data_IF_314324158549
#
_entry.id   IF_314324158549
#
_cell.length_a   1.000
_cell.length_b   1.000
_cell.length_c   1.000
_cell.angle_alpha   90.00
_cell.angle_beta   90.00
_cell.angle_gamma   90.00
#
_symmetry.space_group_name_H-M   'P 1'
#
loop_
_entity.id
_entity.type
_entity.pdbx_description
1 polymer ?
#
# COMPACT_ATOMS: atom_id res chain seq x y z
N UNK A 1 -14.13 7.69 -8.73
CA UNK A 1 -13.52 8.21 -7.08
C UNK A 1 -12.42 8.27 -7.80
N UNK A 2 -11.69 9.82 -7.61
CA UNK A 2 -10.33 10.47 -7.82
C UNK A 2 -9.53 10.02 -6.65
N UNK A 3 -8.60 9.76 -6.61
CA UNK A 3 -7.36 9.45 -5.87
C UNK A 3 -6.17 10.30 -6.02
N UNK A 4 -5.64 10.92 -4.62
CA UNK A 4 -4.74 11.83 -5.17
C UNK A 4 -3.61 11.49 -3.71
N UNK A 5 -2.50 11.61 -4.15
CA UNK A 5 -1.52 11.27 -3.55
C UNK A 5 -1.10 13.02 -3.23
N UNK A 6 -1.04 12.88 -1.51
CA UNK A 6 -0.63 14.12 -0.95
C UNK A 6 0.61 13.65 -0.54
N UNK A 7 1.92 14.21 -1.07
CA UNK A 7 2.69 14.29 -0.86
C UNK A 7 3.12 15.37 0.33
N UNK A 8 2.79 16.43 0.83
CA UNK A 8 3.33 16.98 1.76
C UNK A 8 2.79 16.28 3.29
N UNK A 9 1.71 15.61 3.13
CA UNK A 9 0.92 14.65 4.22
C UNK A 9 1.82 13.75 4.46
N UNK A 10 1.92 13.29 3.47
CA UNK A 10 2.86 11.95 3.12
C UNK A 10 4.63 12.19 4.04
N UNK A 11 4.90 13.07 3.33
CA UNK A 11 6.47 13.45 4.41
C UNK A 11 6.41 14.14 5.72
N UNK A 12 5.44 15.13 5.94
CA UNK A 12 4.95 15.15 7.29
C UNK A 12 4.59 13.93 8.27
N UNK A 13 3.59 12.55 7.95
CA UNK A 13 3.78 11.50 8.86
C UNK A 13 4.48 10.82 9.16
N UNK A 14 5.57 10.66 7.95
CA UNK A 14 6.86 10.24 7.64
C UNK A 14 8.32 10.18 8.80
N UNK A 15 7.89 11.88 8.74
CA UNK A 15 9.01 12.42 9.91
C UNK A 15 8.49 12.33 11.67
N UNK A 16 7.22 12.25 11.40
CA UNK A 16 6.14 12.03 12.94
C UNK A 16 6.61 10.67 13.56
N UNK A 17 6.56 9.59 12.27
CA UNK A 17 6.27 8.41 12.40
C UNK A 17 8.14 7.50 12.92
N UNK A 18 9.00 8.42 12.06
CA UNK A 18 10.59 7.84 12.06
C UNK A 18 10.38 6.86 10.97
N UNK A 19 9.41 7.01 9.79
CA UNK A 19 9.44 6.15 8.94
C UNK A 19 11.18 5.28 8.40
N UNK A 20 11.05 4.15 8.21
CA UNK A 20 12.30 3.52 7.46
C UNK A 20 12.07 2.77 6.19
N UNK A 21 13.05 3.29 5.13
CA UNK A 21 12.58 2.28 3.69
C UNK A 21 11.92 0.91 3.50
N UNK A 22 12.74 -0.08 4.72
CA UNK A 22 12.84 -1.38 4.61
C UNK A 22 11.37 -2.25 5.09
N UNK A 23 10.47 -1.23 5.69
CA UNK A 23 9.66 -1.78 6.36
C UNK A 23 7.80 -0.88 6.43
N UNK A 24 7.56 -0.77 4.83
CA UNK A 24 6.11 -0.34 4.42
C UNK A 24 4.87 -0.72 5.02
N UNK A 25 5.24 -1.55 5.25
CA UNK A 25 3.62 -2.43 6.05
C UNK A 25 3.93 -1.71 7.68
N UNK A 26 4.66 -1.63 8.16
CA UNK A 26 5.37 -0.59 9.53
C UNK A 26 4.74 0.65 9.59
N UNK A 27 5.26 1.28 8.53
CA UNK A 27 5.57 2.50 8.21
C UNK A 27 3.68 3.16 8.09
N UNK A 28 2.81 2.11 7.05
CA UNK A 28 1.54 2.40 7.29
C UNK A 28 0.36 2.02 8.15
N UNK A 29 0.90 1.27 9.42
CA UNK A 29 0.36 1.08 10.44
C UNK A 29 0.52 2.15 11.58
N UNK A 30 2.03 2.54 11.73
CA UNK A 30 1.90 3.69 12.70
C UNK A 30 1.55 5.00 12.12
N UNK A 31 1.63 5.38 10.88
CA UNK A 31 0.63 6.50 9.88
C UNK A 31 -0.80 6.00 10.57
N UNK A 32 -1.22 5.12 10.21
CA UNK A 32 -3.16 4.75 10.49
C UNK A 32 -2.98 5.10 12.02
N UNK A 33 -2.05 4.78 12.82
CA UNK A 33 -2.70 5.27 14.45
C UNK A 33 -2.58 6.33 14.45
N UNK A 34 -1.68 7.01 13.82
CA UNK A 34 -1.14 8.55 14.37
C UNK A 34 -2.21 9.87 13.21
N UNK A 35 -3.35 9.38 12.85
CA UNK A 35 -4.16 9.71 11.66
C UNK A 35 -5.58 9.02 11.94
N UNK A 36 -5.83 10.40 12.28
CA UNK A 36 -7.97 10.07 12.95
C UNK A 36 -8.68 9.93 11.49
N UNK A 37 -9.60 9.24 11.32
CA UNK A 37 -10.05 8.88 10.50
C UNK A 37 -9.57 7.68 9.25
N UNK A 38 -8.10 7.59 9.22
CA UNK A 38 -7.57 7.02 8.57
C UNK A 38 -8.06 5.61 8.35
N UNK A 39 -7.46 4.78 7.26
CA UNK A 39 -7.86 3.67 6.58
C UNK A 39 -6.85 3.21 6.01
N UNK A 40 -6.01 2.06 6.66
CA UNK A 40 -4.54 1.01 6.61
C UNK A 40 -5.04 0.37 4.72
N UNK A 41 -4.46 0.41 4.38
CA UNK A 41 -4.52 0.55 2.51
C UNK A 41 -2.96 -0.89 2.43
N UNK A 42 -3.23 -2.03 2.37
CA UNK A 42 -2.36 -2.46 1.79
C UNK A 42 -2.61 -3.20 0.37
N UNK A 43 -1.37 -3.17 -0.84
CA UNK A 43 -1.62 -3.83 -1.95
C UNK A 43 -0.07 -3.77 -2.38
N UNK A 44 -0.83 -3.07 -4.35
CA UNK A 44 0.69 -3.04 -4.93
C UNK A 44 0.86 -1.79 -4.75
N UNK A 45 2.02 -1.29 -5.00
CA UNK A 45 2.85 -0.10 -6.35
C UNK A 45 3.58 -0.53 -7.15
N UNK A 46 3.67 0.18 -8.42
CA UNK A 46 4.16 0.11 -9.94
C UNK A 46 4.50 1.54 -10.01
N UNK A 47 5.66 1.13 -10.43
CA UNK A 47 6.65 2.81 -11.15
C UNK A 47 7.61 2.56 -11.96
N UNK A 48 8.14 3.56 -12.75
CA UNK A 48 9.33 3.25 -13.99
C UNK A 48 9.87 2.94 -13.96
N UNK A 49 10.90 1.83 -14.60
CA UNK A 49 11.73 1.17 -14.07
C UNK A 49 12.22 0.29 -13.27
N UNK A 50 13.60 -0.30 -12.53
CA UNK A 50 13.61 -1.67 -12.01
C UNK A 50 12.65 -1.50 -10.85
N UNK A 51 11.62 -2.90 -10.27
CA UNK A 51 12.18 -4.22 -10.43
C UNK A 51 11.07 -4.53 -11.93
N UNK A 52 10.39 -3.85 -12.32
CA UNK A 52 9.98 -4.26 -13.60
C UNK A 52 8.65 -5.32 -12.93
N UNK A 53 8.28 -4.55 -11.80
CA UNK A 53 7.16 -5.80 -11.62
C UNK A 53 6.30 -4.74 -10.29
N UNK A 54 5.57 -5.36 -10.07
CA UNK A 54 4.33 -4.73 -9.03
C UNK A 54 5.44 -5.26 -7.36
N UNK A 55 5.38 -4.13 -6.72
CA UNK A 55 5.87 -4.07 -5.59
C UNK A 55 4.75 -4.18 -4.06
N UNK A 56 4.62 -5.17 -3.29
CA UNK A 56 4.35 -5.16 -2.40
C UNK A 56 4.42 -4.05 -1.51
N UNK A 57 3.47 -3.13 -1.30
CA UNK A 57 3.30 -1.91 -0.29
C UNK A 57 2.14 -1.81 0.43
N UNK A 58 2.09 -0.40 1.14
CA UNK A 58 1.35 0.01 1.93
C UNK A 58 1.33 1.40 2.30
N UNK A 59 0.04 1.94 2.74
CA UNK A 59 -0.25 3.28 2.55
C UNK A 59 -1.63 3.23 3.44
N UNK A 60 -2.11 4.85 3.55
CA UNK A 60 -3.29 5.77 4.59
C UNK A 60 -3.96 6.27 3.31
N UNK A 61 -5.42 5.81 3.13
CA UNK A 61 -6.10 6.43 2.55
C UNK A 61 -6.93 7.50 3.78
N UNK A 62 -7.11 8.33 3.27
CA UNK A 62 -8.02 9.12 4.31
C UNK A 62 -9.27 9.87 3.39
N UNK A 63 -10.11 9.96 3.63
CA UNK A 63 -11.76 10.61 2.94
C UNK A 63 -11.27 12.06 3.67
N UNK A 64 -11.47 12.71 1.98
CA UNK A 64 -11.81 14.30 2.51
C UNK A 64 -13.38 14.93 2.12
N UNK A 65 -13.96 14.95 3.27
CA UNK A 65 -15.18 15.23 2.69
C UNK A 65 -15.92 16.49 2.51
N UNK A 66 -14.53 17.70 2.66
CA UNK A 66 -14.52 18.93 2.67
C UNK A 66 -15.44 19.48 1.56
N UNK A 67 -15.50 18.53 -0.17
CA UNK A 67 -15.71 19.00 -1.08
C UNK A 67 -17.11 17.98 -1.51
N UNK A 68 -17.86 18.77 -2.50
CA UNK A 68 -18.75 18.48 -2.63
C UNK A 68 -18.79 16.52 -3.38
N UNK A 69 -17.52 16.47 -4.29
CA UNK A 69 -17.19 15.01 -4.77
C UNK A 69 -16.33 13.89 -3.27
N UNK A 70 -16.54 13.22 -3.16
CA UNK A 70 -15.54 12.09 -2.26
C UNK A 70 -14.64 12.08 -2.52
N UNK A 71 -13.60 13.23 -2.41
CA UNK A 71 -12.05 12.70 -2.70
C UNK A 71 -11.47 12.36 -1.81
N UNK A 72 -10.77 10.81 -2.09
CA UNK A 72 -9.80 10.56 -1.39
C UNK A 72 -8.20 10.81 -1.42
N UNK A 73 -7.75 10.96 -0.32
CA UNK A 73 -6.34 11.26 0.10
C UNK A 73 -5.33 9.88 0.04
N UNK A 74 -4.62 9.52 -0.69
CA UNK A 74 -3.61 8.77 -0.48
C UNK A 74 -2.46 9.61 0.19
N UNK A 75 -1.90 8.51 1.58
CA UNK A 75 -0.90 9.30 2.72
C UNK A 75 0.05 7.79 2.49
N UNK A 76 1.62 7.72 1.72
CA UNK A 76 2.34 7.37 1.87
C UNK A 76 3.61 7.53 2.66
N UNK A 77 3.27 7.32 4.03
CA UNK A 77 4.51 7.51 4.84
C UNK A 77 5.96 7.13 4.31
N UNK A 78 6.16 6.29 3.23
CA UNK A 78 7.20 5.07 2.92
C UNK A 78 8.02 6.43 1.87
N UNK A 79 6.96 6.98 1.22
CA UNK A 79 7.31 8.14 -0.06
C UNK A 79 8.64 8.96 0.25
N UNK A 80 9.08 9.22 1.27
CA UNK A 80 10.40 9.62 1.02
C UNK A 80 11.44 9.01 1.00
N UNK A 81 11.24 7.56 0.81
CA UNK A 81 12.60 6.72 0.93
C UNK A 81 12.74 5.89 -0.41
N UNK A 82 11.12 6.12 -1.41
CA UNK A 82 11.08 5.70 -2.49
C UNK A 82 12.34 6.09 -3.53
N UNK A 83 12.40 7.79 -3.06
CA UNK A 83 13.02 8.10 -4.39
C UNK A 83 12.69 8.08 -5.88
N UNK A 84 11.40 8.52 -6.17
CA UNK A 84 10.57 8.45 -7.08
C UNK A 84 9.85 9.53 -7.65
N UNK A 85 9.69 9.81 -8.89
CA UNK A 85 8.55 11.13 -8.36
C UNK A 85 7.16 10.66 -8.40
N UNK A 86 6.43 11.53 -7.76
CA UNK A 86 5.21 11.08 -6.91
C UNK A 86 4.35 10.79 -7.80
N UNK A 87 4.19 11.22 -9.34
CA UNK A 87 3.57 11.40 -10.41
C UNK A 87 3.27 10.00 -11.65
N UNK A 88 4.95 9.32 -11.05
CA UNK A 88 5.00 8.21 -11.72
C UNK A 88 4.85 7.11 -10.68
N UNK A 89 4.04 7.31 -9.90
CA UNK A 89 3.83 5.87 -8.77
C UNK A 89 2.60 5.82 -8.88
N UNK A 90 1.84 4.69 -9.20
CA UNK A 90 0.64 3.75 -8.96
C UNK A 90 0.49 2.85 -8.05
N UNK A 91 -0.66 3.21 -7.12
CA UNK A 91 -1.06 2.50 -6.20
C UNK A 91 -2.91 1.39 -6.73
N UNK A 92 -2.39 0.32 -6.37
CA UNK A 92 -3.42 -0.69 -6.40
C UNK A 92 -3.78 -1.40 -4.95
N UNK A 93 -5.23 -1.19 -4.41
CA UNK A 93 -5.20 -1.22 -3.34
C UNK A 93 -5.64 -2.60 -3.52
N UNK A 94 -5.13 -3.48 -2.50
CA UNK A 94 -5.80 -5.11 -2.01
C UNK A 94 -6.62 -5.48 -1.28
N UNK A 95 -6.16 -4.54 0.12
CA UNK A 95 -7.21 -4.67 0.93
C UNK A 95 -7.09 -3.65 2.04
N UNK A 96 -8.43 -3.08 2.68
CA UNK A 96 -8.20 -1.62 3.31
C UNK A 96 -9.31 -2.37 4.38
N UNK A 97 -8.68 -1.48 5.82
CA UNK A 97 -8.74 -2.35 7.27
C UNK A 97 -9.15 -0.42 7.88
N UNK A 98 -9.96 -0.81 8.74
CA UNK A 98 -9.77 0.33 9.67
C UNK A 98 -8.79 -0.37 11.14
N UNK A 99 -8.76 1.19 11.53
CA UNK A 99 -7.56 0.96 12.71
C UNK A 99 -7.95 0.37 13.74
N UNK A 100 -9.40 0.03 14.21
CA UNK A 100 -9.57 -0.98 15.02
C UNK A 100 -9.61 -2.59 14.19
N UNK A 101 -10.38 -2.37 12.86
CA UNK A 101 -9.69 -4.12 13.01
C UNK A 101 -8.38 -4.50 12.39
N UNK A 102 -7.75 -3.65 12.19
CA UNK A 102 -6.24 -4.12 12.39
C UNK A 102 -5.28 -4.11 13.34
N UNK A 103 -6.08 -3.09 14.65
CA UNK A 103 -5.29 -3.84 16.03
C UNK A 103 -5.81 -5.25 15.95
N UNK A 104 -7.13 -5.40 15.81
CA UNK A 104 -7.76 -6.96 16.27
C UNK A 104 -7.08 -8.06 15.40
N UNK A 105 -6.70 -7.55 14.30
CA UNK A 105 -5.80 -8.94 13.77
C UNK A 105 -4.25 -8.90 14.04
N UNK A 106 -3.51 -7.94 14.58
CA UNK A 106 -2.21 -7.75 14.60
C UNK A 106 -2.43 -8.57 16.40
N UNK A 107 -2.98 -8.21 16.80
CA UNK A 107 -3.27 -9.10 18.06
C UNK A 107 -3.11 -10.34 18.60
N UNK A 108 -4.24 -11.06 17.61
CA UNK A 108 -4.62 -11.87 17.53
C UNK A 108 -3.66 -12.81 16.96
N UNK A 109 -3.01 -12.23 15.53
CA UNK A 109 -1.89 -12.57 14.70
C UNK A 109 -0.73 -12.96 16.20
N UNK A 110 -0.22 -11.91 16.86
CA UNK A 110 0.72 -12.29 17.81
C UNK A 110 0.62 -13.08 18.97
N UNK A 111 -1.06 -13.49 19.41
CA UNK A 111 -1.27 -14.54 20.27
C UNK A 111 -1.15 -16.01 19.73
N UNK A 112 -1.41 -15.73 18.22
CA UNK A 112 -1.21 -17.45 18.06
C UNK A 112 -0.01 -17.67 17.06
N UNK A 113 1.11 -16.55 16.74
CA UNK A 113 2.55 -16.72 16.09
C UNK A 113 3.11 -15.69 16.82
N UNK A 114 3.59 -15.55 18.36
CA UNK A 114 4.41 -14.49 18.68
C UNK A 114 5.75 -14.34 18.24
N UNK A 115 6.45 -15.26 17.62
CA UNK A 115 7.59 -15.26 16.67
C UNK A 115 8.01 -14.90 15.16
N UNK A 116 6.32 -14.90 14.46
CA UNK A 116 5.90 -13.93 13.36
C UNK A 116 5.51 -12.76 13.32
N UNK A 117 6.33 -12.28 12.18
CA UNK A 117 6.04 -11.12 11.82
C UNK A 117 4.59 -10.63 11.34
N UNK A 118 3.35 -9.94 12.03
CA UNK A 118 1.83 -9.79 11.75
C UNK A 118 1.56 -8.78 10.65
N UNK A 119 2.66 -8.18 10.00
CA UNK A 119 2.68 -7.51 8.90
C UNK A 119 3.42 -8.26 7.72
N UNK A 120 2.89 -8.45 6.63
CA UNK A 120 1.75 -7.82 5.70
C UNK A 120 0.83 -8.91 6.46
N UNK A 121 -0.85 -8.51 6.12
CA UNK A 121 -2.03 -9.16 6.56
C UNK A 121 -2.37 -9.79 5.20
N UNK A 122 -2.33 -10.87 5.11
CA UNK A 122 -2.90 -12.12 4.18
C UNK A 122 -4.25 -12.29 4.49
N UNK A 123 -5.21 -12.25 3.73
CA UNK A 123 -6.77 -12.24 4.15
C UNK A 123 -6.72 -13.59 4.86
N UNK A 124 -8.21 -14.12 5.12
CA UNK A 124 -8.75 -15.35 5.78
C UNK A 124 -8.28 -16.42 4.49
N UNK A 125 -7.73 -17.94 5.05
CA UNK A 125 -7.41 -18.95 4.04
C UNK A 125 -9.21 -19.65 3.02
N UNK A 126 -8.90 -19.56 2.00
CA UNK A 126 -7.60 -20.53 1.43
C UNK A 126 -7.14 -19.78 0.52
N UNK A 127 -5.82 -19.54 1.20
CA UNK A 127 -4.38 -18.81 0.21
C UNK A 127 -4.27 -18.86 -1.27
N UNK A 128 -5.03 -18.09 -2.21
CA UNK A 128 -4.48 -18.32 -3.31
C UNK A 128 -3.02 -18.41 -3.56
N UNK A 129 -2.82 -19.28 -4.58
CA UNK A 129 -1.49 -19.41 -4.91
C UNK A 129 -0.99 -18.68 -6.56
N UNK A 130 0.01 -17.81 -7.21
CA UNK A 130 0.26 -17.34 -8.48
C UNK A 130 1.71 -17.62 -8.21
N UNK A 131 1.62 -18.63 -9.35
CA UNK A 131 3.70 -18.58 -9.36
C UNK A 131 3.83 -19.45 -8.73
N UNK A 132 5.09 -18.80 -7.70
CA UNK A 132 5.17 -19.27 -6.50
C UNK A 132 5.29 -17.73 -5.87
N UNK A 133 3.92 -17.26 -5.79
CA UNK A 133 4.07 -16.15 -4.56
C UNK A 133 1.88 -16.41 -4.26
N UNK A 134 2.58 -16.85 -2.73
CA UNK A 134 1.32 -17.13 -1.76
C UNK A 134 0.56 -15.49 -2.00
N UNK A 135 0.18 -14.40 -2.72
CA UNK A 135 -0.89 -13.81 -2.64
C UNK A 135 -2.18 -13.57 -2.11
N UNK A 136 -2.57 -14.01 -1.13
CA UNK A 136 -3.66 -13.97 0.11
C UNK A 136 -5.19 -14.15 -0.78
N UNK A 137 -6.45 -14.10 -0.73
CA UNK A 137 -7.40 -13.80 -1.37
C UNK A 137 -7.51 -13.40 -2.56
N UNK A 138 -8.97 -13.81 -3.51
CA UNK A 138 -8.99 -13.15 -4.62
C UNK A 138 -8.98 -11.53 -5.31
N UNK A 139 -8.96 -10.67 -3.95
CA UNK A 139 -9.03 -9.05 -4.22
C UNK A 139 -7.00 -9.00 -4.37
N UNK A 140 -6.30 -9.39 -3.61
CA UNK A 140 -5.00 -9.72 -3.92
C UNK A 140 -4.64 -9.86 -5.55
N UNK A 141 -5.41 -10.91 -5.92
CA UNK A 141 -4.83 -11.54 -7.11
C UNK A 141 -5.45 -10.39 -8.03
N UNK A 142 -6.98 -10.00 -7.81
CA UNK A 142 -7.26 -8.56 -8.86
C UNK A 142 -6.14 -7.34 -8.80
N UNK A 143 -5.69 -6.78 -7.75
CA UNK A 143 -4.53 -6.19 -7.32
C UNK A 143 -3.45 -5.56 -7.93
N UNK A 144 -3.31 -7.36 -7.61
CA UNK A 144 -1.19 -7.67 -8.70
C UNK A 144 -1.36 -7.90 -10.13
N UNK A 145 -2.50 -8.51 -10.93
CA UNK A 145 -2.55 -8.18 -11.79
C UNK A 145 -2.97 -6.80 -12.36
N UNK A 146 -3.55 -5.85 -11.89
CA UNK A 146 -3.88 -4.89 -12.59
C UNK A 146 -2.19 -3.92 -12.23
N UNK A 147 -1.63 -4.07 -11.43
CA UNK A 147 -0.56 -3.42 -10.92
C UNK A 147 0.65 -4.01 -12.00
N UNK A 148 0.52 -5.30 -12.21
CA UNK A 148 1.62 -6.18 -13.32
C UNK A 148 1.03 -5.54 -14.77
N UNK A 149 -0.15 -5.64 -15.37
CA UNK A 149 -0.57 -5.24 -16.51
C UNK A 149 -0.52 -3.22 -16.96
N UNK A 150 -0.23 -2.58 -15.24
CA UNK A 150 0.40 -1.06 -15.73
C UNK A 150 1.62 -0.74 -15.74
N UNK A 151 2.31 -1.96 -14.60
CA UNK A 151 3.73 -2.33 -14.83
C UNK A 151 4.51 -2.44 -16.41
N UNK A 152 3.58 -3.62 -16.95
CA UNK A 152 4.01 -3.75 -18.44
C UNK A 152 3.87 -2.78 -19.75
N UNK A 153 2.31 -1.84 -19.12
CA UNK A 153 2.62 -0.52 -20.21
C UNK A 153 3.31 0.29 -20.02
N UNK A 154 3.72 1.03 -18.96
CA UNK A 154 4.69 2.24 -19.02
C UNK A 154 6.07 1.99 -18.80
N UNK A 155 6.32 0.61 -18.63
CA UNK A 155 7.65 -0.20 -19.31
C UNK A 155 8.15 -0.47 -20.72
N UNK A 156 7.16 -0.99 -21.22
CA UNK A 156 6.91 -0.89 -22.98
C UNK A 156 7.12 0.44 -23.92
N UNK A 157 6.12 1.11 -23.02
CA UNK A 157 6.40 2.99 -23.55
C UNK A 157 8.00 3.43 -23.61
N UNK A 158 9.07 2.46 -22.55
CA UNK A 158 10.23 3.29 -22.74
C UNK A 158 11.41 1.93 -23.47
N UNK A 159 10.89 1.05 -24.08
CA UNK A 159 11.42 0.06 -25.23
C UNK A 159 11.32 0.78 -26.15
N UNK A 160 9.94 0.96 -26.79
CA UNK A 160 9.74 2.24 -27.99
C UNK A 160 10.38 3.50 -28.04
N UNK A 161 10.84 3.87 -26.93
CA UNK A 161 11.16 5.16 -27.03
C UNK A 161 12.91 4.98 -27.19
N UNK A 162 13.56 4.09 -26.87
CA UNK A 162 15.12 4.21 -26.85
C UNK A 162 15.41 3.20 -28.29
#
# INVERSE_FOLDING_TARGET
>A
MNKLLDETLSIKIAQSINSKASTPFDNAYKAALSTEGAKYVQGFLTFVGKPYRPVEHSWIEVSDTSSNDSLIRIIDPTLPHLKKNPQELWYFAAQKLTVKKLKAIIEESKEDYPEDDPLPIYGEPPYEYYGDVMLGGQDYLAAYQAAEAKCKEINQLNIEKN
#
